data_IF_059757829958
#
_entry.id   IF_059757829958
#
_cell.length_a   1.000
_cell.length_b   1.000
_cell.length_c   1.000
_cell.angle_alpha   90.00
_cell.angle_beta   90.00
_cell.angle_gamma   90.00
#
_symmetry.space_group_name_H-M   'P 1'
#
loop_
_entity.id
_entity.type
_entity.pdbx_description
1 polymer ?
#
# COMPACT_ATOMS: atom_id res chain seq x y z
N UNK A 1 -5.09 4.30 -8.51
CA UNK A 1 -5.88 5.10 -7.44
C UNK A 1 -6.37 4.46 -6.55
N UNK A 2 -6.41 4.80 -5.07
CA UNK A 2 -6.60 4.09 -4.00
C UNK A 2 -7.21 5.53 -2.94
N UNK A 3 -8.73 5.41 -2.55
CA UNK A 3 -9.35 6.60 -2.05
C UNK A 3 -9.11 5.78 -0.28
N UNK A 4 -9.73 6.86 0.46
CA UNK A 4 -9.79 6.56 1.55
C UNK A 4 -10.83 5.12 2.47
N UNK A 5 -10.27 4.54 2.77
CA UNK A 5 -10.76 3.53 3.40
C UNK A 5 -10.49 2.13 2.28
N UNK A 6 -9.94 2.22 1.56
CA UNK A 6 -9.78 1.37 0.41
C UNK A 6 -8.14 0.78 0.54
N UNK A 7 -8.14 -0.65 0.70
CA UNK A 7 -6.63 -1.51 0.34
C UNK A 7 -6.17 -1.18 -0.91
N UNK A 8 -4.60 -0.97 -0.92
CA UNK A 8 -3.46 -0.97 -1.41
C UNK A 8 -3.23 -2.47 -1.98
N UNK A 9 -3.69 -2.45 -3.38
CA UNK A 9 -4.03 -3.90 -3.72
C UNK A 9 -2.86 -4.24 -4.07
N UNK A 10 -1.49 -4.07 -4.73
CA UNK A 10 -0.16 -4.18 -4.71
C UNK A 10 0.81 -3.43 -4.47
N UNK A 11 2.00 -4.04 -4.25
CA UNK A 11 3.37 -2.70 -3.84
C UNK A 11 3.41 -2.14 -4.96
N UNK A 12 4.22 -0.79 -4.29
CA UNK A 12 4.35 0.44 -5.23
C UNK A 12 4.67 1.67 -4.55
N UNK A 13 4.72 2.82 -5.14
CA UNK A 13 5.09 4.13 -4.81
C UNK A 13 4.45 4.82 -5.31
N UNK A 14 3.99 5.68 -4.25
CA UNK A 14 2.87 6.87 -4.02
C UNK A 14 3.77 7.97 -5.31
N UNK A 15 3.23 8.74 -6.25
CA UNK A 15 2.93 9.61 -6.74
C UNK A 15 2.60 10.83 -6.43
N UNK A 16 1.46 10.40 -6.11
CA UNK A 16 0.71 11.99 -6.46
C UNK A 16 -0.22 11.93 -5.03
N UNK A 17 -0.04 12.71 -4.10
CA UNK A 17 -1.29 12.77 -2.68
C UNK A 17 -0.57 12.11 -1.56
N UNK A 18 -0.88 12.81 -0.84
CA UNK A 18 -0.90 12.09 1.04
C UNK A 18 -1.88 12.26 1.90
N UNK A 19 -1.44 11.14 2.74
CA UNK A 19 -2.34 9.76 3.77
C UNK A 19 -1.86 9.21 4.91
N UNK A 20 -2.73 9.04 5.60
CA UNK A 20 -2.36 7.85 6.73
C UNK A 20 -2.46 6.63 6.43
N UNK A 21 -1.95 5.68 6.35
CA UNK A 21 -1.86 4.00 6.13
C UNK A 21 -2.34 3.53 7.73
N UNK A 22 -2.60 2.51 7.38
CA UNK A 22 -2.57 1.06 8.23
C UNK A 22 -2.00 0.17 7.95
N UNK A 23 -0.81 -0.06 8.71
CA UNK A 23 0.49 -1.18 8.42
C UNK A 23 -0.06 -2.56 9.23
N UNK A 24 -1.14 -2.53 9.62
CA UNK A 24 -2.03 -3.57 10.80
C UNK A 24 -1.69 -4.89 9.65
N UNK A 25 -1.64 -4.72 8.54
CA UNK A 25 -1.62 -5.74 7.34
C UNK A 25 -0.47 -6.57 7.47
N UNK A 26 1.04 -6.28 7.81
CA UNK A 26 1.77 -6.47 7.73
C UNK A 26 2.68 -7.21 9.27
N UNK A 27 2.31 -6.06 10.01
CA UNK A 27 2.89 -6.31 11.81
C UNK A 27 1.83 -6.94 12.93
N UNK A 28 0.68 -6.82 12.27
CA UNK A 28 -0.47 -7.07 13.78
C UNK A 28 -0.89 -6.07 14.39
N UNK A 29 0.11 -5.03 14.11
CA UNK A 29 -0.63 -3.84 15.27
C UNK A 29 -1.23 -2.38 13.86
N UNK A 30 -1.76 -1.92 14.60
CA UNK A 30 -2.89 -0.78 13.68
C UNK A 30 -1.72 0.65 14.24
N UNK A 31 -0.39 0.60 13.68
CA UNK A 31 0.00 1.98 13.92
C UNK A 31 -0.28 2.53 12.63
N UNK A 32 -1.21 3.63 12.59
CA UNK A 32 -1.19 4.60 11.20
C UNK A 32 0.15 5.47 10.83
N UNK A 33 0.66 4.87 9.50
CA UNK A 33 1.86 5.43 9.47
C UNK A 33 1.52 6.95 7.79
N UNK A 34 1.96 7.81 8.47
CA UNK A 34 1.55 8.58 7.15
C UNK A 34 2.55 8.61 5.98
N UNK A 35 2.20 8.49 4.64
CA UNK A 35 2.82 8.73 3.61
C UNK A 35 2.16 9.73 2.49
N UNK A 36 3.80 10.12 1.57
CA UNK A 36 3.28 10.85 0.84
C UNK A 36 4.62 10.54 -0.46
N UNK A 37 4.30 11.29 -1.35
CA UNK A 37 4.97 11.25 -2.48
C UNK A 37 6.24 10.91 -2.92
N UNK A 38 6.96 10.08 -3.29
CA UNK A 38 8.10 9.17 -2.92
C UNK A 38 8.34 7.92 -1.81
N UNK A 39 7.52 7.67 -1.36
CA UNK A 39 7.35 6.59 -0.39
C UNK A 39 6.62 5.32 -0.92
N UNK A 40 7.01 4.15 -0.25
CA UNK A 40 6.93 2.88 -0.49
C UNK A 40 5.68 2.82 0.07
N UNK A 41 4.81 1.98 -1.18
CA UNK A 41 3.22 1.22 0.10
C UNK A 41 3.33 -0.43 -0.54
N UNK A 42 2.96 -0.72 0.41
CA UNK A 42 2.20 -2.82 0.03
C UNK A 42 1.54 -2.66 0.19
N UNK A 43 1.09 -3.68 -0.53
CA UNK A 43 -0.48 -4.41 -0.78
C UNK A 43 -0.76 -5.16 0.68
N UNK A 44 -1.94 -4.71 0.56
CA UNK A 44 -2.91 -4.63 2.19
C UNK A 44 -2.56 -3.10 3.14
N UNK A 45 -1.72 -2.52 3.15
CA UNK A 45 -1.61 -1.21 3.54
C UNK A 45 -3.64 -0.87 3.29
N UNK A 46 -3.86 0.12 4.22
CA UNK A 46 -5.33 0.32 4.42
C UNK A 46 -5.26 1.66 4.72
N UNK A 47 -5.64 2.68 3.23
CA UNK A 47 -5.84 3.86 3.42
C UNK A 47 -6.76 4.69 4.02
N UNK A 48 -6.40 6.04 5.13
CA UNK A 48 -7.40 6.52 5.93
C UNK A 48 -8.29 7.88 5.62
N UNK A 49 -7.75 8.38 4.78
CA UNK A 49 -8.06 10.09 4.76
C UNK A 49 -7.80 10.76 2.96
N UNK A 50 -6.99 10.58 2.80
CA UNK A 50 -6.22 11.43 2.09
C UNK A 50 -6.37 10.48 0.08
N UNK A 51 -6.60 10.97 -0.65
CA UNK A 51 -6.38 10.42 -2.20
C UNK A 51 -5.01 9.67 -2.28
N UNK A 52 -4.53 8.88 -2.82
CA UNK A 52 -3.63 8.15 -2.78
C UNK A 52 -3.48 7.68 -4.61
N UNK A 53 -2.61 8.62 -5.51
CA UNK A 53 -1.79 7.93 -6.22
C UNK A 53 -1.05 6.75 -6.67
N UNK A 54 -0.54 5.81 -6.81
CA UNK A 54 0.06 4.88 -6.74
C UNK A 54 0.84 4.22 -8.27
N UNK A 55 2.38 4.83 -8.39
CA UNK A 55 2.69 3.60 -9.70
C UNK A 55 3.26 1.83 -8.52
N UNK A 56 2.57 0.74 -9.69
CA UNK A 56 2.81 -0.11 -8.91
C UNK A 56 4.30 -0.50 -9.42
N UNK A 57 5.22 -1.36 -8.54
CA UNK A 57 6.63 -1.30 -9.02
C UNK A 57 6.92 -2.53 -8.93
N UNK A 58 5.94 -3.82 -8.76
CA UNK A 58 5.98 -4.69 -8.44
C UNK A 58 5.04 -5.62 -9.62
N UNK A 59 5.05 -6.18 -10.52
CA UNK A 59 4.10 -6.97 -11.23
C UNK A 59 4.34 -7.79 -10.60
N UNK A 60 2.67 -8.43 -10.51
CA UNK A 60 2.02 -10.05 -9.68
C UNK A 60 3.09 -11.17 -10.01
N UNK A 61 4.05 -11.49 -10.79
CA UNK A 61 4.70 -12.82 -10.68
C UNK A 61 6.16 -12.40 -9.51
N UNK A 62 6.32 -11.48 -9.27
CA UNK A 62 7.21 -11.29 -8.21
C UNK A 62 6.54 -10.87 -6.80
N UNK A 63 5.41 -10.83 -6.56
CA UNK A 63 4.70 -10.47 -5.55
C UNK A 63 5.09 -11.97 -4.42
N UNK A 64 5.44 -12.13 -2.94
CA UNK A 64 5.84 -13.16 -1.96
C UNK A 64 4.14 -14.02 -1.79
N UNK A 65 3.13 -13.33 -2.52
CA UNK A 65 2.09 -14.71 -2.46
C UNK A 65 2.00 -15.65 -3.39
N UNK A 66 2.79 -15.50 -4.96
CA UNK A 66 3.48 -16.71 -5.54
C UNK A 66 3.90 -17.54 -5.23
N UNK A 67 5.03 -16.99 -4.00
CA UNK A 67 5.96 -18.52 -3.36
C UNK A 67 5.08 -19.04 -2.61
N UNK A 68 3.74 -18.99 -1.83
CA UNK A 68 3.24 -19.94 -1.32
C UNK A 68 2.68 -21.46 -2.33
N UNK A 69 2.23 -21.17 -3.16
CA UNK A 69 1.23 -22.23 -3.80
C UNK A 69 2.10 -22.81 -4.97
N UNK A 70 3.64 -23.22 -4.81
CA UNK A 70 4.42 -24.30 -5.89
C UNK A 70 4.68 -25.28 -4.38
#
# INVERSE_FOLDING_TARGET
MIKPGEKVPLDGKVIDGRSMVDTSALTGESVPREIEVGNDVLGGFINKNGLLTVEVTKVYGESTVAKIWT
#
